data_IF_428323456827
#
_entry.id   IF_428323456827
#
_cell.length_a   1.000
_cell.length_b   1.000
_cell.length_c   1.000
_cell.angle_alpha   90.00
_cell.angle_beta   90.00
_cell.angle_gamma   90.00
#
_symmetry.space_group_name_H-M   'P 1'
#
loop_
_entity.id
_entity.type
_entity.pdbx_description
1 polymer ?
#
# COMPACT_ATOMS: atom_id res chain seq x y z
N UNK A 1 -21.60 -31.64 -7.99
CA UNK A 1 -21.62 -30.37 -8.09
C UNK A 1 -20.48 -30.00 -7.40
N UNK A 2 -19.27 -29.61 -7.86
CA UNK A 2 -18.55 -28.82 -6.66
C UNK A 2 -18.63 -27.18 -7.36
N UNK A 3 -19.29 -26.30 -6.66
CA UNK A 3 -19.69 -25.20 -7.42
C UNK A 3 -20.02 -24.20 -6.46
N UNK A 4 -19.19 -23.03 -6.84
CA UNK A 4 -18.31 -21.83 -6.06
C UNK A 4 -18.07 -21.57 -4.41
N UNK A 5 -16.69 -22.55 -4.41
CA UNK A 5 -15.83 -22.32 -3.01
C UNK A 5 -14.55 -21.58 -2.97
N UNK A 6 -14.27 -21.47 -4.41
CA UNK A 6 -13.41 -20.62 -4.13
C UNK A 6 -13.13 -19.09 -3.42
N UNK A 7 -12.54 -19.76 -2.67
CA UNK A 7 -12.17 -18.28 -2.11
C UNK A 7 -11.69 -16.87 -2.96
N UNK A 8 -10.90 -17.20 -3.62
CA UNK A 8 -9.64 -16.74 -4.42
C UNK A 8 -10.30 -16.15 -5.15
N UNK A 9 -11.49 -16.79 -6.08
CA UNK A 9 -12.22 -15.94 -7.12
C UNK A 9 -13.14 -15.01 -6.86
N UNK A 10 -13.64 -15.67 -5.37
CA UNK A 10 -14.87 -14.60 -5.00
C UNK A 10 -14.04 -13.27 -4.23
N UNK A 11 -12.97 -13.52 -3.71
CA UNK A 11 -11.98 -12.56 -3.06
C UNK A 11 -11.82 -11.16 -4.49
N UNK A 12 -11.21 -11.63 -5.75
CA UNK A 12 -10.45 -11.63 -7.03
C UNK A 12 -12.14 -10.30 -7.41
N UNK A 13 -13.30 -11.22 -7.72
CA UNK A 13 -14.69 -10.79 -7.94
C UNK A 13 -15.05 -9.41 -7.32
N UNK A 14 -14.89 -9.59 -6.14
CA UNK A 14 -15.28 -8.88 -4.99
C UNK A 14 -14.47 -7.11 -5.14
N UNK A 15 -12.81 -7.45 -5.40
CA UNK A 15 -12.23 -6.48 -5.84
C UNK A 15 -12.71 -5.49 -7.09
N UNK A 16 -12.92 -6.62 -8.07
CA UNK A 16 -13.55 -6.21 -9.52
C UNK A 16 -14.56 -4.83 -9.27
N UNK A 17 -16.04 -5.57 -8.71
CA UNK A 17 -16.94 -4.87 -8.01
C UNK A 17 -16.79 -3.55 -7.22
N UNK A 18 -16.16 -3.75 -6.69
CA UNK A 18 -15.46 -2.61 -5.83
C UNK A 18 -15.42 -1.69 -6.52
N UNK A 19 -14.22 -1.54 -7.52
CA UNK A 19 -13.46 -0.63 -8.50
C UNK A 19 -14.57 -0.09 -9.23
N UNK A 20 -15.13 -0.91 -10.07
CA UNK A 20 -17.11 -0.54 -10.67
C UNK A 20 -17.59 0.76 -10.02
N UNK A 21 -17.66 0.07 -8.74
CA UNK A 21 -18.53 0.79 -7.73
C UNK A 21 -18.05 2.36 -7.52
N UNK A 22 -16.53 2.21 -6.92
CA UNK A 22 -15.68 3.43 -7.21
C UNK A 22 -15.45 4.35 -8.20
N UNK A 23 -15.46 3.62 -9.15
CA UNK A 23 -15.47 4.63 -10.64
C UNK A 23 -16.31 5.03 -10.92
N UNK A 24 -17.82 4.36 -11.00
CA UNK A 24 -18.82 4.82 -11.29
C UNK A 24 -19.75 6.19 -10.20
N UNK A 25 -19.19 5.98 -8.65
CA UNK A 25 -19.14 7.22 -7.88
C UNK A 25 -18.66 8.61 -8.24
N UNK A 26 -17.60 8.33 -8.83
CA UNK A 26 -16.81 9.16 -9.28
C UNK A 26 -17.19 10.03 -10.90
N UNK A 27 -18.54 9.40 -11.24
CA UNK A 27 -19.10 10.05 -12.57
C UNK A 27 -18.76 8.94 -14.18
N UNK A 28 -17.90 8.24 -13.46
CA UNK A 28 -17.57 7.53 -14.88
C UNK A 28 -18.52 6.15 -15.51
N UNK A 29 -18.61 6.09 -16.48
CA UNK A 29 -18.86 4.74 -16.71
C UNK A 29 -17.95 3.44 -16.58
N UNK A 30 -18.01 2.81 -16.08
CA UNK A 30 -17.19 1.30 -15.47
C UNK A 30 -18.19 0.17 -15.52
N UNK A 31 -17.26 -1.01 -16.22
CA UNK A 31 -17.98 -2.40 -16.45
C UNK A 31 -17.29 -3.18 -15.83
N UNK A 32 -17.63 -4.51 -15.61
CA UNK A 32 -16.31 -6.02 -15.45
C UNK A 32 -15.98 -6.04 -16.75
N UNK A 33 -14.89 -6.70 -17.23
CA UNK A 33 -14.38 -7.49 -18.83
C UNK A 33 -14.90 -8.85 -18.36
N UNK A 34 -14.82 -9.75 -19.74
CA UNK A 34 -15.04 -11.03 -19.72
C UNK A 34 -13.69 -11.67 -18.86
N UNK A 35 -13.59 -13.05 -18.50
CA UNK A 35 -12.61 -13.72 -17.72
C UNK A 35 -11.61 -13.95 -19.29
N UNK A 36 -10.78 -13.83 -18.61
CA UNK A 36 -9.54 -14.23 -19.92
C UNK A 36 -8.96 -13.18 -20.52
N UNK A 37 -8.90 -12.02 -20.26
CA UNK A 37 -8.89 -10.51 -20.98
C UNK A 37 -7.76 -10.26 -19.66
N UNK A 38 -6.37 -9.63 -20.19
CA UNK A 38 -5.17 -8.92 -19.18
C UNK A 38 -5.78 -7.99 -18.47
N UNK A 39 -7.34 -7.03 -18.38
CA UNK A 39 -7.77 -6.31 -17.49
C UNK A 39 -9.05 -7.16 -16.99
N UNK A 40 -9.58 -6.62 -15.80
CA UNK A 40 -10.88 -7.31 -15.56
C UNK A 40 -11.98 -6.17 -15.38
N UNK A 41 -11.26 -4.73 -15.77
CA UNK A 41 -12.56 -3.75 -15.65
C UNK A 41 -12.40 -2.39 -16.90
N UNK A 42 -13.10 -2.40 -17.74
CA UNK A 42 -13.29 -1.07 -18.82
C UNK A 42 -13.75 -0.04 -18.10
N UNK A 43 -13.02 0.84 -18.86
CA UNK A 43 -13.28 2.55 -17.77
C UNK A 43 -13.62 3.29 -19.26
N UNK A 44 -14.71 3.91 -19.35
CA UNK A 44 -14.45 4.97 -20.54
C UNK A 44 -15.05 6.34 -19.49
N UNK A 45 -13.78 7.00 -20.03
CA UNK A 45 -14.30 8.64 -19.32
C UNK A 45 -15.00 9.75 -20.16
N UNK A 46 -15.38 9.01 -21.54
CA UNK A 46 -16.37 10.38 -22.14
C UNK A 46 -15.03 10.53 -23.84
N UNK A 47 -14.07 10.57 -22.95
CA UNK A 47 -12.58 10.63 -24.10
C UNK A 47 -12.17 9.94 -24.71
N UNK A 48 -12.03 8.50 -23.78
CA UNK A 48 -11.61 7.32 -24.09
C UNK A 48 -11.38 6.03 -22.93
N UNK A 49 -11.26 5.00 -23.89
CA UNK A 49 -11.28 3.88 -22.81
C UNK A 49 -9.96 3.62 -22.17
N UNK A 50 -10.10 3.03 -21.11
CA UNK A 50 -8.62 2.83 -19.77
C UNK A 50 -9.11 1.23 -19.55
N UNK A 51 -8.46 0.66 -19.92
CA UNK A 51 -8.09 -0.89 -19.03
C UNK A 51 -7.61 -0.60 -17.87
N UNK A 52 -8.32 -1.43 -17.12
CA UNK A 52 -7.97 -1.57 -15.58
C UNK A 52 -7.75 -2.59 -15.16
N UNK A 53 -6.37 -3.16 -14.37
CA UNK A 53 -5.89 -4.70 -14.04
C UNK A 53 -6.52 -4.21 -12.24
N UNK A 54 -7.07 -5.12 -11.86
CA UNK A 54 -7.53 -5.29 -10.52
C UNK A 54 -6.42 -6.11 -9.65
N UNK A 55 -6.12 -6.18 -8.58
CA UNK A 55 -5.12 -6.65 -7.86
C UNK A 55 -5.98 -6.62 -6.26
N UNK A 56 -6.37 -7.07 -5.69
CA UNK A 56 -6.40 -7.74 -4.33
C UNK A 56 -6.05 -8.16 -3.38
N UNK A 57 -5.84 -7.91 -2.04
CA UNK A 57 -5.68 -8.17 -1.02
C UNK A 57 -6.94 -8.43 0.24
N UNK A 58 -7.15 -9.51 0.91
CA UNK A 58 -8.15 -9.52 2.25
C UNK A 58 -7.58 -8.87 3.21
N UNK A 59 -6.11 -8.00 3.75
CA UNK A 59 -5.52 -7.76 4.37
C UNK A 59 -4.34 -7.38 4.43
N UNK A 60 -3.77 -6.63 5.39
CA UNK A 60 -2.27 -6.39 5.38
C UNK A 60 -1.55 -8.21 6.11
N UNK A 61 -0.32 -7.95 5.72
CA UNK A 61 0.66 -9.50 5.72
C UNK A 61 1.74 -8.55 6.51
N UNK A 62 2.50 -9.93 6.66
CA UNK A 62 3.67 -9.41 7.34
C UNK A 62 4.73 -9.77 6.56
N UNK A 63 5.67 -7.97 6.45
CA UNK A 63 6.23 -8.32 5.52
C UNK A 63 7.80 -9.21 5.48
N UNK A 64 7.86 -10.14 4.65
CA UNK A 64 8.96 -11.01 4.47
C UNK A 64 10.79 -10.57 4.98
N UNK A 65 11.13 -11.40 5.46
CA UNK A 65 12.48 -10.78 5.64
C UNK A 65 12.64 -9.81 6.47
N UNK A 66 11.59 -9.39 7.28
CA UNK A 66 12.15 -8.09 8.00
C UNK A 66 12.60 -8.39 10.11
N UNK A 67 13.42 -8.06 10.19
CA UNK A 67 13.92 -8.28 11.40
C UNK A 67 12.85 -8.14 12.22
N UNK A 68 12.00 -7.08 12.27
CA UNK A 68 10.92 -6.41 13.07
C UNK A 68 9.65 -6.48 12.35
N UNK A 69 9.05 -7.36 12.84
CA UNK A 69 7.32 -7.40 12.24
C UNK A 69 6.79 -6.11 11.86
N UNK A 70 6.52 -6.01 10.81
CA UNK A 70 5.82 -5.06 10.36
C UNK A 70 5.06 -5.30 9.27
N UNK A 71 3.78 -4.88 9.44
CA UNK A 71 2.52 -4.98 7.93
C UNK A 71 2.76 -4.02 7.49
N UNK A 72 1.95 -4.51 5.95
CA UNK A 72 1.83 -4.10 5.15
C UNK A 72 0.82 -4.56 4.19
N UNK A 73 0.20 -3.49 2.75
CA UNK A 73 -0.47 -4.24 1.52
C UNK A 73 0.42 -4.56 0.90
N UNK A 74 0.29 -5.73 0.72
CA UNK A 74 1.42 -6.36 -0.68
C UNK A 74 0.64 -6.95 -1.54
N UNK A 75 1.44 -6.54 -3.09
CA UNK A 75 0.43 -6.76 -4.47
C UNK A 75 1.39 -7.11 -5.06
N UNK A 76 1.41 -7.88 -6.03
CA UNK A 76 1.97 -8.40 -7.00
C UNK A 76 1.89 -7.96 -8.22
N UNK A 77 2.05 -7.16 -8.88
CA UNK A 77 1.60 -6.15 -10.05
C UNK A 77 1.56 -7.09 -11.34
N UNK A 78 3.36 -6.83 -11.93
CA UNK A 78 3.61 -7.08 -13.47
C UNK A 78 3.46 -8.59 -13.24
N UNK A 79 2.75 -9.94 -12.53
CA UNK A 79 3.13 -10.97 -12.34
C UNK A 79 1.16 -11.62 -12.80
N UNK A 80 1.23 -12.42 -13.53
CA UNK A 80 -0.20 -12.96 -14.01
C UNK A 80 -0.01 -14.57 -14.07
N UNK A 81 -1.50 -14.90 -13.84
CA UNK A 81 -1.41 -16.79 -14.26
C UNK A 81 -1.07 -17.40 -13.14
N UNK A 82 -1.70 -18.42 -12.91
CA UNK A 82 -1.54 -19.84 -11.71
C UNK A 82 0.01 -19.62 -11.27
N UNK A 83 0.96 -19.05 -10.24
CA UNK A 83 2.19 -19.15 -9.44
C UNK A 83 2.73 -17.87 -9.89
N UNK A 84 1.96 -16.78 -10.84
CA UNK A 84 2.61 -15.84 -10.86
C UNK A 84 3.71 -15.86 -12.01
N UNK A 85 3.47 -16.90 -12.97
CA UNK A 85 4.43 -17.53 -14.57
C UNK A 85 4.97 -16.64 -15.26
N UNK A 86 3.86 -15.32 -15.19
CA UNK A 86 3.33 -14.54 -16.61
C UNK A 86 3.89 -12.93 -16.06
N UNK A 87 3.99 -12.58 -17.29
CA UNK A 87 3.77 -11.03 -17.13
C UNK A 87 3.13 -10.59 -18.17
N UNK A 88 2.66 -9.40 -17.84
CA UNK A 88 2.21 -8.30 -19.01
C UNK A 88 2.86 -7.64 -20.06
N UNK A 89 2.07 -8.35 -20.94
CA UNK A 89 2.82 -7.76 -22.44
C UNK A 89 2.48 -5.85 -22.44
N UNK A 90 3.47 -5.45 -23.22
CA UNK A 90 3.81 -3.80 -23.76
C UNK A 90 1.93 -3.69 -23.71
N UNK A 91 0.95 -2.67 -23.37
CA UNK A 91 -0.31 -2.42 -23.95
C UNK A 91 -1.21 -2.71 -23.46
N UNK A 92 -0.98 -4.30 -23.30
CA UNK A 92 -2.00 -4.47 -22.27
C UNK A 92 -3.26 -4.01 -20.78
N UNK A 93 -2.89 -3.13 -20.24
CA UNK A 93 -2.99 -2.81 -18.76
C UNK A 93 -2.70 -1.50 -18.88
N UNK A 94 -3.51 -0.55 -18.60
CA UNK A 94 -3.41 0.80 -18.66
C UNK A 94 -3.13 1.91 -17.28
N UNK A 95 -4.13 1.20 -16.38
CA UNK A 95 -3.98 1.27 -15.12
C UNK A 95 -4.21 0.19 -13.78
N UNK A 96 -3.43 -0.10 -13.17
CA UNK A 96 -3.79 -1.21 -11.86
C UNK A 96 -4.73 -0.50 -10.56
N UNK A 97 -5.72 -1.08 -10.29
CA UNK A 97 -6.40 -0.65 -9.26
C UNK A 97 -6.24 -1.83 -8.36
N UNK A 98 -5.80 -1.38 -7.32
CA UNK A 98 -5.33 -1.91 -5.91
C UNK A 98 -6.42 -2.00 -4.88
N UNK A 99 -6.79 -3.27 -4.02
CA UNK A 99 -8.26 -3.52 -3.38
C UNK A 99 -7.58 -4.02 -2.15
N UNK A 100 -7.80 -3.31 -1.08
CA UNK A 100 -7.95 -3.58 0.27
C UNK A 100 -9.22 -3.84 0.91
N UNK A 101 -9.83 -5.53 0.60
CA UNK A 101 -11.30 -5.61 1.28
C UNK A 101 -11.07 -5.44 2.62
N UNK A 102 -9.94 -5.63 3.39
CA UNK A 102 -10.72 -5.02 4.78
C UNK A 102 -11.40 -3.65 5.10
N UNK A 103 -10.66 -2.86 4.62
CA UNK A 103 -10.91 -1.41 4.66
C UNK A 103 -11.76 -0.80 3.81
N UNK A 104 -12.43 -1.78 2.38
CA UNK A 104 -12.60 -1.50 1.30
C UNK A 104 -11.60 -0.12 0.68
N UNK A 105 -10.73 -0.06 1.01
CA UNK A 105 -9.68 1.18 0.32
C UNK A 105 -9.26 0.63 -1.07
N UNK A 106 -9.52 1.70 -2.17
CA UNK A 106 -8.81 1.03 -3.40
C UNK A 106 -8.00 2.17 -4.22
N UNK A 107 -7.00 1.88 -4.84
CA UNK A 107 -5.65 2.80 -5.05
C UNK A 107 -5.47 2.72 -6.40
N UNK A 108 -5.33 3.37 -7.43
CA UNK A 108 -4.93 3.64 -8.72
C UNK A 108 -3.63 3.93 -9.20
N UNK A 109 -3.01 3.32 -9.57
CA UNK A 109 -1.62 3.79 -10.72
C UNK A 109 -1.44 3.62 -12.05
N UNK A 110 -0.34 4.20 -12.88
CA UNK A 110 -0.23 4.03 -14.13
C UNK A 110 0.53 2.50 -13.91
N UNK A 111 0.65 1.91 -15.17
CA UNK A 111 1.30 0.81 -15.70
C UNK A 111 2.71 1.53 -16.00
N UNK A 112 3.14 2.52 -16.06
CA UNK A 112 4.57 2.80 -16.56
C UNK A 112 5.30 3.21 -14.98
N UNK A 113 4.31 3.52 -14.25
CA UNK A 113 4.53 4.07 -12.65
C UNK A 113 5.32 2.64 -11.59
N UNK A 114 5.11 1.33 -12.79
CA UNK A 114 4.84 0.14 -11.57
C UNK A 114 6.27 -0.21 -11.50
N UNK A 115 6.63 -0.80 -10.06
CA UNK A 115 7.60 -2.22 -9.75
C UNK A 115 6.84 -3.39 -9.57
N UNK A 116 7.62 -4.87 -9.92
CA UNK A 116 7.19 -5.82 -10.18
C UNK A 116 6.46 -6.02 -8.87
N UNK A 117 6.54 -6.16 -7.18
CA UNK A 117 5.68 -5.76 -6.25
C UNK A 117 5.95 -4.77 -5.43
N UNK A 118 4.62 -4.40 -4.47
CA UNK A 118 4.53 -3.32 -3.62
C UNK A 118 4.44 -3.74 -2.67
N UNK A 119 4.83 -2.89 -1.82
CA UNK A 119 4.39 -2.92 -0.35
C UNK A 119 3.80 -1.60 0.05
N UNK A 120 2.43 -1.08 0.05
CA UNK A 120 1.79 0.30 1.05
C UNK A 120 1.56 -0.23 2.78
N UNK A 121 2.16 0.67 3.24
CA UNK A 121 1.80 1.13 4.34
C UNK A 121 0.39 0.86 4.93
N UNK A 122 0.13 0.27 5.94
CA UNK A 122 -1.39 0.67 6.76
C UNK A 122 -1.73 1.73 7.20
N UNK A 123 -2.83 2.34 6.65
CA UNK A 123 -2.88 3.70 7.26
C UNK A 123 -3.44 3.70 9.08
N UNK A 124 -4.15 2.96 9.49
CA UNK A 124 -4.21 2.45 10.83
C UNK A 124 -3.01 2.18 11.45
N UNK A 125 -2.10 2.09 11.38
CA UNK A 125 -0.87 1.78 11.57
C UNK A 125 0.47 2.86 11.32
N UNK A 126 -0.23 4.10 11.07
CA UNK A 126 0.81 5.27 11.21
C UNK A 126 1.49 5.44 12.66
N UNK A 127 2.79 5.88 12.67
CA UNK A 127 3.37 6.16 13.72
C UNK A 127 4.40 4.61 14.14
N UNK A 128 3.63 3.92 13.85
CA UNK A 128 4.40 2.36 14.61
C UNK A 128 5.22 1.66 13.53
N UNK A 129 5.12 2.63 12.27
CA UNK A 129 6.57 2.16 11.30
C UNK A 129 7.91 2.20 11.96
N UNK A 130 9.12 0.95 11.94
CA UNK A 130 10.28 1.58 12.07
C UNK A 130 11.18 3.18 12.23
N UNK A 131 11.11 3.47 10.97
CA UNK A 131 11.09 4.95 10.39
C UNK A 131 10.67 5.98 11.35
N UNK A 132 9.28 6.17 11.54
CA UNK A 132 8.66 7.23 12.13
C UNK A 132 8.60 6.65 13.31
N UNK A 133 8.30 5.97 14.18
CA UNK A 133 8.81 5.31 15.57
C UNK A 133 10.22 5.99 16.09
N UNK A 134 10.88 5.83 15.19
CA UNK A 134 12.45 6.31 15.44
C UNK A 134 12.45 7.81 15.47
N UNK A 135 11.98 8.78 14.69
CA UNK A 135 11.58 10.04 14.12
C UNK A 135 10.94 10.24 15.52
N UNK A 136 9.68 9.78 15.80
CA UNK A 136 9.22 10.00 17.09
C UNK A 136 10.03 10.24 18.21
N UNK A 137 10.54 9.14 18.65
CA UNK A 137 11.48 8.28 19.84
C UNK A 137 12.56 9.41 20.18
N UNK A 138 13.04 9.72 18.69
CA UNK A 138 14.65 10.93 18.25
C UNK A 138 13.83 11.99 19.11
N UNK A 139 12.69 12.62 18.52
CA UNK A 139 12.42 13.83 18.73
C UNK A 139 12.16 13.74 20.86
N UNK A 140 11.27 12.76 21.09
CA UNK A 140 10.91 13.38 22.32
C UNK A 140 12.54 12.61 23.17
N UNK A 141 12.89 11.84 22.69
CA UNK A 141 14.92 11.80 23.48
C UNK A 141 16.06 13.34 23.37
N UNK A 142 16.00 13.73 22.28
CA UNK A 142 15.95 15.28 21.96
C UNK A 142 15.49 16.14 23.24
N UNK A 143 14.04 16.36 23.02
CA UNK A 143 13.11 17.34 23.90
C UNK A 143 13.56 16.90 25.90
N UNK A 144 13.69 15.63 25.99
CA UNK A 144 13.89 15.49 27.16
C UNK A 144 15.31 15.80 27.48
N UNK A 145 16.52 15.36 26.77
CA UNK A 145 17.88 15.86 26.85
C UNK A 145 17.57 17.34 27.46
N UNK A 146 17.32 17.73 26.42
CA UNK A 146 17.82 19.51 26.18
C UNK A 146 16.78 20.17 27.68
N UNK A 147 15.38 19.50 28.37
CA UNK A 147 15.30 20.11 29.33
C UNK A 147 16.00 19.89 30.63
N UNK A 148 17.27 19.01 30.42
CA UNK A 148 18.42 18.49 31.25
C UNK A 148 18.43 17.22 31.74
N UNK A 149 17.22 16.43 31.40
CA UNK A 149 17.48 15.62 32.19
C UNK A 149 18.59 14.17 31.85
N UNK A 150 18.95 13.24 32.72
CA UNK A 150 20.39 12.27 32.39
C UNK A 150 19.62 11.33 31.37
N UNK A 151 20.75 10.46 30.47
CA UNK A 151 20.20 9.92 29.96
C UNK A 151 19.69 8.61 30.25
N UNK A 152 20.00 8.52 31.52
CA UNK A 152 19.38 7.29 32.48
C UNK A 152 17.83 7.56 33.00
N UNK A 153 17.54 8.84 33.45
CA UNK A 153 16.45 9.35 33.62
C UNK A 153 15.13 9.37 32.16
N UNK A 154 15.96 9.72 31.18
CA UNK A 154 15.66 9.49 29.45
C UNK A 154 14.73 8.06 29.41
N UNK A 155 15.96 7.24 29.72
CA UNK A 155 15.90 5.86 29.38
C UNK A 155 14.68 5.18 30.25
N UNK A 156 14.43 5.52 31.50
CA UNK A 156 13.02 5.24 32.39
C UNK A 156 12.08 5.48 32.14
N UNK A 157 12.13 7.09 31.57
CA UNK A 157 10.77 7.74 31.66
C UNK A 157 10.13 6.70 30.32
N UNK A 158 10.82 6.75 29.17
CA UNK A 158 10.30 6.81 27.89
C UNK A 158 11.02 4.99 27.73
N UNK A 159 10.86 4.23 28.65
CA UNK A 159 11.57 2.75 28.33
C UNK A 159 12.22 2.11 27.19
N UNK A 160 12.75 3.24 26.44
CA UNK A 160 13.80 3.15 25.81
C UNK A 160 15.00 2.77 26.14
N UNK A 161 15.66 1.89 25.91
CA UNK A 161 16.83 1.07 26.19
C UNK A 161 17.85 2.14 26.71
N UNK A 162 19.01 2.29 27.42
CA UNK A 162 19.78 3.45 27.68
C UNK A 162 21.00 3.35 26.31
N UNK A 163 21.18 2.21 25.80
CA UNK A 163 21.99 2.06 24.93
C UNK A 163 21.25 3.03 23.24
N UNK A 164 20.22 3.00 22.85
CA UNK A 164 19.58 3.61 22.47
C UNK A 164 19.25 4.60 22.42
N UNK A 165 19.13 5.34 23.56
CA UNK A 165 18.81 6.73 24.10
C UNK A 165 20.27 7.52 23.86
N UNK A 166 21.64 6.47 24.29
CA UNK A 166 23.14 7.22 24.26
C UNK A 166 23.33 7.28 22.76
N UNK A 167 23.15 6.37 21.84
CA UNK A 167 23.04 6.23 20.21
C UNK A 167 22.02 7.70 19.80
N UNK A 168 21.08 7.90 20.10
CA UNK A 168 20.42 9.04 19.78
C UNK A 168 20.87 10.29 20.03
N UNK A 169 21.69 10.38 20.52
CA UNK A 169 22.37 11.62 21.65
C UNK A 169 23.50 12.27 20.89
N UNK A 170 24.16 10.65 20.16
CA UNK A 170 25.45 11.36 19.80
C UNK A 170 25.25 12.40 18.54
N UNK A 171 26.60 13.34 18.77
CA UNK A 171 26.43 14.13 17.07
C UNK A 171 26.31 13.79 16.22
N UNK A 172 25.62 14.23 15.18
CA UNK A 172 25.26 13.97 13.83
C UNK A 172 24.14 13.18 13.86
N UNK A 173 23.75 12.48 14.86
CA UNK A 173 22.44 11.13 14.62
C UNK A 173 21.33 11.88 14.07
N UNK A 174 21.22 10.96 12.99
CA UNK A 174 19.90 11.38 12.35
C UNK A 174 18.92 10.02 12.58
N UNK A 175 17.50 9.97 12.49
CA UNK A 175 16.84 8.93 12.76
C UNK A 175 16.21 8.60 11.39
N UNK A 176 16.72 6.62 11.23
CA UNK A 176 16.34 6.42 9.73
C UNK A 176 14.94 6.93 9.29
N UNK A 177 14.98 6.85 7.92
CA UNK A 177 14.23 7.61 7.50
C UNK A 177 13.82 6.74 5.99
N UNK A 178 12.47 6.19 5.54
CA UNK A 178 12.04 5.46 4.49
C UNK A 178 11.65 6.26 3.12
N UNK A 179 11.37 6.25 2.35
CA UNK A 179 10.50 6.52 1.37
C UNK A 179 9.19 5.58 1.03
N UNK A 180 8.89 5.20 1.93
CA UNK A 180 7.71 3.86 1.96
C UNK A 180 6.13 4.85 2.02
N UNK A 181 5.49 4.60 1.22
CA UNK A 181 3.95 5.21 1.03
C UNK A 181 3.00 4.57 1.81
N UNK A 182 2.00 5.00 2.40
CA UNK A 182 0.31 4.69 2.67
C UNK A 182 -0.06 4.04 1.51
N UNK A 183 -1.03 3.57 1.93
CA UNK A 183 -1.90 2.76 1.05
C UNK A 183 -3.16 4.26 0.42
N UNK A 184 -3.10 5.11 1.34
CA UNK A 184 -4.42 5.99 0.97
C UNK A 184 -3.49 7.21 0.00
N UNK A 185 -1.94 7.22 -0.15
CA UNK A 185 -1.17 8.16 -1.11
C UNK A 185 -1.48 7.71 -2.88
N UNK A 186 -1.93 6.50 -2.94
CA UNK A 186 -2.36 6.30 -4.58
C UNK A 186 -4.06 5.94 -4.51
N UNK A 187 -5.10 6.81 -3.38
CA UNK A 187 -6.15 7.25 -3.72
C UNK A 187 -6.23 8.18 -5.01
N UNK A 188 -7.23 8.14 -5.90
CA UNK A 188 -7.39 8.84 -7.27
C UNK A 188 -8.29 9.93 -7.01
N UNK A 189 -8.84 10.85 -7.46
CA UNK A 189 -10.17 11.38 -7.74
C UNK A 189 -10.05 11.47 -9.30
N UNK A 190 -11.17 11.46 -9.49
CA UNK A 190 -11.81 12.09 -10.82
C UNK A 190 -11.05 12.87 -12.08
N UNK A 191 -10.61 13.51 -11.78
CA UNK A 191 -9.79 14.77 -12.26
C UNK A 191 -8.63 14.06 -12.53
N UNK A 192 -7.49 12.84 -11.78
CA UNK A 192 -6.54 12.06 -12.43
C UNK A 192 -6.59 11.22 -13.60
N UNK A 193 -8.22 10.53 -13.77
CA UNK A 193 -8.31 9.82 -14.58
C UNK A 193 -8.19 10.45 -15.91
N UNK A 194 -8.76 11.87 -16.24
CA UNK A 194 -9.13 12.24 -17.45
C UNK A 194 -7.34 13.06 -17.99
N UNK A 195 -6.59 13.08 -17.20
CA UNK A 195 -4.83 13.14 -17.48
C UNK A 195 -4.48 11.74 -17.75
N UNK A 196 -4.80 10.31 -17.68
CA UNK A 196 -4.17 9.58 -18.50
C UNK A 196 -4.07 9.64 -19.32
#
# INVERSE_FOLDING_TARGET
MDMRTSKELQTGKAGEYLVCADLILKGFVAFPSEQGLPYDVLLDTGEKLIRVQVKTTSGPRVIPQRTTESKAYIFNIKRCGKGNEKRYGNNEVDVFALVCLDTKMIGYIKTDDMPDTVNYRVDSLAGSYYDEKGIQDFKVVSDLFSSGLSRRAISEKTGISYATVSRMLQSGYKPFKTEARYFSEIQRSAEWFNQI
#
